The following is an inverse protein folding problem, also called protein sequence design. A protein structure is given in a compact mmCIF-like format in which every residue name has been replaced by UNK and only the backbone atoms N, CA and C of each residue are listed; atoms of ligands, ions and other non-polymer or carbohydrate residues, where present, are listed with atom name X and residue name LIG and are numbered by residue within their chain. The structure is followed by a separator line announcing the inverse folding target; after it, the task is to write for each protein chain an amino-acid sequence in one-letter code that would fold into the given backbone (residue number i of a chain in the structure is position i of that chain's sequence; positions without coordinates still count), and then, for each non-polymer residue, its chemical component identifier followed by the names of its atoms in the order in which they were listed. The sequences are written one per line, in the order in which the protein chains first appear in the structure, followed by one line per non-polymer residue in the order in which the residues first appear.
data_IF_313933683233
#
_entry.id   IF_313933683233
#
_cell.length_a   1.000
_cell.length_b   1.000
_cell.length_c   1.000
_cell.angle_alpha   90.00
_cell.angle_beta   90.00
_cell.angle_gamma   90.00
#
_symmetry.space_group_name_H-M   'P 1'
#
loop_
_entity.id
_entity.type
_entity.pdbx_description
1 polymer ?
#
# COMPACT_ATOMS: atom_id res chain seq x y z
N UNK A 1 0.32 -9.35 -16.69
CA UNK A 1 1.49 -8.97 -16.31
C UNK A 1 1.40 -6.84 -15.17
N UNK A 2 2.07 -7.70 -14.20
CA UNK A 2 2.17 -7.03 -12.94
C UNK A 2 3.34 -5.56 -13.00
N UNK A 3 3.18 -4.82 -12.82
CA UNK A 3 4.33 -3.33 -13.06
C UNK A 3 4.27 -2.41 -12.02
N UNK A 4 5.15 -2.10 -11.31
CA UNK A 4 5.77 -0.85 -10.37
C UNK A 4 6.23 0.34 -10.62
N UNK A 5 6.08 1.69 -10.85
CA UNK A 5 6.47 2.40 -11.20
C UNK A 5 6.85 3.10 -9.87
N UNK A 6 8.28 3.62 -9.55
CA UNK A 6 8.57 4.22 -8.64
C UNK A 6 9.01 5.64 -8.42
N UNK A 7 8.48 6.39 -7.76
CA UNK A 7 8.90 8.14 -7.68
C UNK A 7 9.20 8.55 -6.68
N UNK A 8 10.02 9.10 -6.29
CA UNK A 8 10.94 9.84 -5.33
C UNK A 8 10.73 11.49 -4.94
N UNK A 9 9.64 12.07 -4.41
CA UNK A 9 9.59 13.27 -3.76
C UNK A 9 9.44 13.43 -1.99
N UNK A 10 8.14 14.54 -1.37
CA UNK A 10 8.42 14.55 -0.31
C UNK A 10 7.94 12.80 0.42
N UNK A 11 7.36 11.90 -0.40
CA UNK A 11 7.30 10.52 -0.15
C UNK A 11 7.75 9.39 -1.17
N UNK A 12 8.21 8.25 -0.70
CA UNK A 12 7.83 7.00 -1.99
C UNK A 12 6.39 6.86 -2.18
N UNK A 13 6.74 6.76 -3.94
CA UNK A 13 5.45 6.97 -4.41
C UNK A 13 5.60 5.57 -5.54
N UNK A 14 4.80 4.80 -5.21
CA UNK A 14 4.68 3.36 -5.83
C UNK A 14 3.38 3.35 -6.72
N UNK A 15 3.66 3.52 -7.95
CA UNK A 15 2.12 3.58 -8.84
C UNK A 15 2.64 1.80 -9.54
N UNK A 16 1.28 1.20 -8.95
CA UNK A 16 0.91 -0.21 -9.45
C UNK A 16 -0.11 -0.56 -10.59
N UNK A 17 -0.28 -0.98 -11.55
CA UNK A 17 -0.63 -1.17 -12.92
C UNK A 17 -0.55 -3.05 -12.81
N UNK A 18 -1.61 -3.01 -13.73
CA UNK A 18 -1.99 -4.45 -14.30
C UNK A 18 -2.52 -5.25 -12.58
N UNK A 19 -2.67 -6.64 -13.12
CA UNK A 19 -3.34 -7.35 -12.61
C UNK A 19 -2.16 -8.56 -11.80
N UNK A 20 -2.28 -8.12 -10.46
CA UNK A 20 -1.06 -8.88 -9.25
C UNK A 20 -1.93 -10.23 -8.90
N UNK A 21 -0.94 -10.93 -8.94
CA UNK A 21 -1.14 -12.15 -7.95
C UNK A 21 -0.83 -11.85 -6.24
N UNK A 22 -1.46 -13.07 -5.99
CA UNK A 22 -1.08 -12.79 -4.30
C UNK A 22 0.36 -12.24 -3.89
N UNK A 23 1.21 -13.11 -4.13
CA UNK A 23 3.01 -13.01 -4.36
C UNK A 23 3.18 -12.35 -4.80
N UNK A 24 2.74 -11.41 -5.56
CA UNK A 24 3.73 -10.19 -6.55
C UNK A 24 2.72 -8.64 -5.35
N UNK A 25 1.86 -9.01 -4.75
CA UNK A 25 1.70 -7.91 -3.97
C UNK A 25 2.57 -7.94 -2.56
N UNK A 26 2.72 -9.37 -1.88
CA UNK A 26 4.04 -9.62 -1.01
C UNK A 26 5.29 -8.63 -1.66
N UNK A 27 5.74 -9.00 -2.82
CA UNK A 27 6.50 -8.51 -3.08
C UNK A 27 6.82 -6.61 -3.41
N UNK A 28 5.91 -6.40 -3.47
CA UNK A 28 5.79 -5.16 -3.69
C UNK A 28 6.10 -4.21 -2.07
N UNK A 29 5.44 -5.34 -1.44
CA UNK A 29 5.49 -4.81 0.63
C UNK A 29 7.15 -4.73 0.73
N UNK A 30 7.67 -5.93 0.92
CA UNK A 30 9.10 -6.35 0.50
C UNK A 30 9.69 -4.72 0.12
N UNK A 31 9.82 -4.71 -1.11
CA UNK A 31 10.16 -3.81 -1.92
C UNK A 31 10.05 -2.29 -1.34
N UNK A 32 9.19 -2.02 -1.08
CA UNK A 32 8.50 -1.02 -0.07
C UNK A 32 9.38 -0.82 1.18
N UNK A 33 9.52 -2.21 1.96
CA UNK A 33 10.34 -1.76 3.20
C UNK A 33 11.76 -1.92 3.13
N UNK A 34 12.51 -2.52 2.07
CA UNK A 34 13.38 -2.01 1.85
C UNK A 34 14.13 -1.00 1.16
N UNK A 35 13.08 -0.38 0.49
CA UNK A 35 13.65 1.31 -0.13
C UNK A 35 13.54 2.02 0.86
N UNK A 36 12.30 2.05 2.01
CA UNK A 36 12.13 2.76 3.62
C UNK A 36 13.66 2.64 4.46
N UNK A 37 14.04 1.36 4.33
CA UNK A 37 15.16 1.11 5.26
C UNK A 37 16.18 1.58 4.59
N UNK A 38 16.35 0.79 3.55
CA UNK A 38 18.06 1.77 3.11
C UNK A 38 18.14 3.04 2.55
N UNK A 39 16.60 3.73 2.06
CA UNK A 39 16.80 5.27 1.77
C UNK A 39 16.30 6.11 2.48
N UNK A 40 15.57 5.37 4.00
CA UNK A 40 15.10 6.08 5.15
C UNK A 40 13.77 7.07 4.70
N UNK A 41 13.26 6.65 4.17
CA UNK A 41 11.86 6.72 3.36
C UNK A 41 10.41 6.37 4.93
N UNK A 42 10.04 7.20 5.37
CA UNK A 42 9.30 6.98 6.30
C UNK A 42 7.67 6.88 6.18
N UNK A 43 7.72 7.49 4.64
CA UNK A 43 5.90 8.47 4.49
C UNK A 43 6.34 7.03 2.95
N UNK A 44 5.26 6.83 2.38
CA UNK A 44 4.98 5.99 1.16
C UNK A 44 3.34 5.76 1.06
N UNK A 45 3.56 6.24 -0.58
CA UNK A 45 2.13 6.63 -1.50
C UNK A 45 2.29 5.14 -1.88
N UNK A 46 1.37 4.16 -1.78
CA UNK A 46 0.97 3.13 -2.69
C UNK A 46 -0.07 3.69 -3.82
N UNK A 47 -0.29 3.95 -4.95
CA UNK A 47 -1.52 3.97 -5.95
C UNK A 47 -1.72 2.77 -6.57
N UNK A 48 -2.87 2.12 -6.53
CA UNK A 48 -3.46 0.38 -6.97
C UNK A 48 -4.88 1.05 -7.62
N UNK A 49 -5.12 2.19 -8.02
CA UNK A 49 -5.96 2.82 -9.10
C UNK A 49 -6.30 1.79 -10.28
N UNK A 50 -5.10 1.67 -10.74
CA UNK A 50 -4.76 0.60 -12.31
C UNK A 50 -4.89 -0.43 -11.70
N UNK A 51 -5.11 -1.10 -10.51
CA UNK A 51 -4.99 -2.80 -10.44
C UNK A 51 -6.31 -3.47 -10.45
N UNK A 52 -6.79 -4.09 -10.59
CA UNK A 52 -8.06 -4.96 -10.87
C UNK A 52 -8.29 -5.66 -9.58
N UNK A 53 -9.70 -5.53 -8.87
CA UNK A 53 -9.95 -6.62 -7.78
C UNK A 53 -9.60 -7.83 -7.86
N UNK A 54 -9.02 -8.49 -7.94
CA UNK A 54 -7.95 -9.57 -8.18
C UNK A 54 -8.09 -10.47 -7.00
N UNK A 55 -7.92 -9.82 -5.23
CA UNK A 55 -8.09 -10.76 -4.51
C UNK A 55 -9.21 -10.91 -3.56
N UNK A 56 -9.27 -12.12 -3.15
CA UNK A 56 -10.57 -12.71 -2.54
C UNK A 56 -9.98 -12.04 -1.17
N UNK A 57 -11.15 -11.79 0.14
CA UNK A 57 -11.33 -10.78 1.38
C UNK A 57 -9.88 -11.86 2.28
N UNK A 58 -9.38 -12.99 2.14
CA UNK A 58 -8.54 -13.76 2.93
C UNK A 58 -7.41 -13.25 2.56
N UNK A 59 -6.83 -13.29 0.85
CA UNK A 59 -5.99 -12.25 0.95
C UNK A 59 -5.51 -11.19 1.36
N UNK A 60 -6.66 -10.13 1.37
CA UNK A 60 -6.26 -9.28 1.26
C UNK A 60 -6.11 -8.81 2.77
N UNK A 61 -6.87 -9.77 3.45
CA UNK A 61 -6.40 -9.48 5.36
C UNK A 61 -4.86 -9.98 5.35
N UNK A 62 -4.63 -10.77 4.46
CA UNK A 62 -3.34 -11.81 4.76
C UNK A 62 -1.81 -10.43 4.30
N UNK A 63 -2.35 -10.02 3.15
CA UNK A 63 -1.71 -9.00 2.40
C UNK A 63 -1.55 -7.34 3.53
N UNK A 64 -2.45 -7.21 4.13
CA UNK A 64 -2.46 -5.70 5.20
C UNK A 64 -2.24 -6.18 6.70
N UNK A 65 -1.77 -7.57 6.96
CA UNK A 65 -1.17 -8.07 7.85
C UNK A 65 0.65 -7.67 8.12
N UNK A 66 0.43 -8.76 7.00
CA UNK A 66 1.83 -8.94 6.62
C UNK A 66 2.55 -7.27 6.07
N UNK A 67 1.93 -6.45 5.65
CA UNK A 67 2.59 -4.76 5.27
C UNK A 67 2.29 -4.80 6.24
N UNK A 68 1.19 -4.36 7.69
CA UNK A 68 1.54 -3.87 8.93
C UNK A 68 2.92 -4.29 9.86
N UNK A 69 3.15 -5.70 9.69
CA UNK A 69 4.13 -6.38 9.92
C UNK A 69 5.89 -5.45 9.46
N UNK A 70 5.75 -5.57 8.22
CA UNK A 70 7.00 -5.53 7.16
C UNK A 70 7.40 -4.00 7.18
N UNK A 71 6.07 -3.59 6.82
CA UNK A 71 6.38 -1.57 7.00
C UNK A 71 6.25 -1.19 8.68
N UNK A 72 6.48 -1.88 10.01
CA UNK A 72 6.34 -1.73 11.04
C UNK A 72 7.23 0.05 11.28
N UNK A 73 6.24 0.92 11.60
CA UNK A 73 7.16 2.50 11.54
C UNK A 73 7.32 3.17 10.57
N UNK A 74 6.68 2.88 9.87
CA UNK A 74 6.45 3.94 8.08
C UNK A 74 5.16 3.99 7.95
N UNK A 75 4.42 5.36 7.52
CA UNK A 75 3.15 6.05 7.43
C UNK A 75 2.85 5.58 5.55
N UNK A 76 1.76 4.56 5.73
CA UNK A 76 1.99 4.33 4.21
C UNK A 76 0.20 4.62 3.95
N UNK A 77 -0.24 5.43 2.65
CA UNK A 77 -1.52 5.28 2.29
C UNK A 77 -1.49 5.06 1.47
N UNK A 78 -2.34 4.05 1.09
CA UNK A 78 -2.90 3.27 -0.03
C UNK A 78 -4.11 4.40 -0.94
N UNK A 79 -4.05 4.20 -2.08
CA UNK A 79 -5.07 4.68 -2.84
C UNK A 79 -5.74 3.85 -3.70
N UNK A 80 -6.84 3.54 -3.30
CA UNK A 80 -7.60 2.26 -4.30
C UNK A 80 -9.05 3.03 -4.41
N UNK A 81 -9.23 2.92 -5.81
CA UNK A 81 -10.84 3.11 -6.42
C UNK A 81 -12.09 2.55 -5.33
N UNK A 82 -13.19 3.73 -5.05
CA UNK A 82 -13.85 3.73 -3.93
C UNK A 82 -14.74 2.22 -4.48
N UNK A 83 -15.19 1.47 -5.02
CA UNK A 83 -15.40 0.15 -5.42
C UNK A 83 -14.87 -0.91 -4.84
N UNK A 84 -13.56 -0.81 -4.28
CA UNK A 84 -12.56 -1.45 -3.71
C UNK A 84 -12.42 -1.01 -2.47
N UNK A 85 -12.93 -0.21 -1.68
CA UNK A 85 -12.51 -0.26 -0.39
C UNK A 85 -13.19 -1.13 0.47
N UNK A 86 -12.41 -1.83 0.63
CA UNK A 86 -13.04 -3.49 1.20
C UNK A 86 -12.92 -3.36 3.02
N UNK A 87 -13.76 -3.83 3.90
CA UNK A 87 -13.88 -3.21 5.22
C UNK A 87 -12.28 -4.21 5.59
N UNK A 88 -12.04 -5.71 4.94
CA UNK A 88 -10.95 -6.51 5.58
C UNK A 88 -9.91 -5.07 5.73
N UNK A 89 -9.58 -4.27 4.84
CA UNK A 89 -8.63 -3.60 5.04
C UNK A 89 -8.43 -2.49 6.18
N UNK A 90 -9.50 -2.35 6.51
CA UNK A 90 -9.44 -1.74 8.25
C UNK A 90 -8.97 -2.18 9.30
N UNK A 91 -9.26 -3.98 9.64
CA UNK A 91 -8.85 -4.49 10.41
C UNK A 91 -7.62 -4.58 10.50
N UNK A 92 -6.86 -4.76 9.25
CA UNK A 92 -4.93 -4.52 8.96
C UNK A 92 -4.10 -3.48 9.17
N UNK A 93 -5.38 -2.57 9.29
CA UNK A 93 -5.22 -1.14 9.37
C UNK A 93 -4.84 -0.55 10.42
N UNK A 94 -5.97 -1.08 11.64
CA UNK A 94 -5.81 -1.36 12.99
C UNK A 94 -4.53 -1.69 13.82
N UNK A 95 -4.68 -2.66 13.26
CA UNK A 95 -3.23 -3.86 13.55
C UNK A 95 -2.40 -3.38 13.26
N UNK A 96 -1.76 -2.54 12.22
CA UNK A 96 -0.71 -1.72 12.33
C UNK A 96 -0.19 0.19 12.53
N UNK A 97 -1.27 0.24 14.10
CA UNK A 97 -0.98 1.19 15.21
C UNK A 97 -1.21 2.48 14.20
N UNK A 98 -2.44 2.12 13.20
CA UNK A 98 -2.97 3.64 12.60
C UNK A 98 -2.29 4.13 11.20
N UNK A 99 -0.82 3.32 11.26
CA UNK A 99 -0.19 3.94 10.56
C UNK A 99 0.01 3.61 9.04
N UNK A 100 -0.82 2.31 8.49
CA UNK A 100 -1.72 2.31 7.26
C UNK A 100 -3.23 2.97 7.44
N UNK A 101 -3.40 3.51 5.49
CA UNK A 101 -4.60 4.01 5.33
C UNK A 101 -4.93 4.16 4.26
N UNK A 102 -6.20 3.82 3.84
CA UNK A 102 -6.52 3.63 2.34
C UNK A 102 -7.60 5.08 2.31
N UNK A 103 -7.29 5.23 0.97
CA UNK A 103 -7.86 6.52 0.45
C UNK A 103 -8.54 6.25 -1.03
N UNK A 104 -9.36 7.17 -1.52
CA UNK A 104 -10.31 6.89 -3.08
C UNK A 104 -9.19 8.13 -3.86
N UNK A 105 -8.44 9.19 -3.38
CA UNK A 105 -7.69 9.55 -4.23
C UNK A 105 -6.51 10.00 -3.78
N UNK A 106 -5.69 10.52 -4.79
CA UNK A 106 -4.29 11.46 -4.30
C UNK A 106 -3.85 12.37 -3.36
N UNK A 107 -5.05 13.14 -3.47
CA UNK A 107 -4.64 14.29 -2.71
C UNK A 107 -5.08 14.12 -1.28
N UNK A 108 -5.84 13.43 -0.61
CA UNK A 108 -6.08 13.44 0.84
C UNK A 108 -4.87 12.25 0.92
N UNK A 109 -4.72 11.54 0.37
CA UNK A 109 -3.46 10.48 0.84
C UNK A 109 -2.27 11.26 0.83
N UNK A 110 -1.95 12.53 -0.20
CA UNK A 110 -0.48 12.49 -0.09
C UNK A 110 -0.66 13.84 1.50
N UNK A 111 -1.87 14.65 1.43
CA UNK A 111 -2.26 15.29 2.94
C UNK A 111 -2.28 14.88 3.96
N UNK A 112 -2.67 13.56 3.97
CA UNK A 112 -2.25 12.75 5.42
C UNK A 112 -1.21 12.20 5.53
N UNK A 113 -0.24 12.19 4.74
CA UNK A 113 1.47 11.89 4.89
C UNK A 113 2.00 13.39 4.68
N UNK A 114 1.65 14.14 4.82
CA UNK A 114 2.53 15.78 5.22
C UNK A 114 2.49 15.80 6.67
#
# INVERSE_FOLDING_TARGET
MFSVGISRASHLLLICTGAPRFNDFMALVDLAAALSRREGWTRILVDCVSVPATFDPDELVSIGQYAGATLGGTRVAIVVPDEKRYDATRSAANSAGGRLRYFTNHLDAAHWLM
#
